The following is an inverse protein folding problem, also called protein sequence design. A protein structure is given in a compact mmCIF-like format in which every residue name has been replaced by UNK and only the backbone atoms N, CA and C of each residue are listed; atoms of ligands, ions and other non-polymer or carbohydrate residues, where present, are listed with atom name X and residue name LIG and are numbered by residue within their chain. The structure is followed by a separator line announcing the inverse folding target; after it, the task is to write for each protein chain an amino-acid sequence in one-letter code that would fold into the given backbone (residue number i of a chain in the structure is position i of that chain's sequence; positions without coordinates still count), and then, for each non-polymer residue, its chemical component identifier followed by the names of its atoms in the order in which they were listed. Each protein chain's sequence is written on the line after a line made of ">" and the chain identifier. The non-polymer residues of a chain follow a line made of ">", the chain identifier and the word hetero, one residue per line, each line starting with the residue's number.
data_IF_742177906661
#
_entry.id   IF_742177906661
#
_cell.length_a   1.000
_cell.length_b   1.000
_cell.length_c   1.000
_cell.angle_alpha   90.00
_cell.angle_beta   90.00
_cell.angle_gamma   90.00
#
_symmetry.space_group_name_H-M   'P 1'
#
loop_
_entity.id
_entity.type
_entity.pdbx_description
1 polymer ?
#
# COMPACT_ATOMS: atom_id res chain seq x y z
N UNK A 1 30.47 -0.25 22.78
CA UNK A 1 29.19 0.33 22.95
C UNK A 1 28.18 -0.38 24.09
N UNK A 2 28.07 0.16 25.72
CA UNK A 2 28.02 -0.42 26.80
C UNK A 2 26.59 -0.19 27.23
N UNK A 3 25.68 -1.27 27.67
CA UNK A 3 24.45 -1.95 28.18
C UNK A 3 24.42 -0.95 29.53
N UNK A 4 22.93 -0.04 29.06
CA UNK A 4 22.96 1.65 30.49
C UNK A 4 22.00 0.38 31.57
N UNK A 5 22.48 -0.23 31.96
CA UNK A 5 21.44 -1.11 33.17
C UNK A 5 22.31 -1.51 34.67
N UNK A 6 23.72 -1.16 34.63
CA UNK A 6 24.84 -1.64 35.48
C UNK A 6 25.55 -0.56 36.19
N UNK A 7 24.73 0.22 37.29
CA UNK A 7 25.71 0.57 38.67
C UNK A 7 24.92 0.40 39.89
N UNK A 8 25.41 -0.65 40.64
CA UNK A 8 26.66 -0.56 41.83
C UNK A 8 26.26 0.50 42.31
N UNK A 9 25.79 0.43 43.41
CA UNK A 9 26.35 -0.14 44.75
C UNK A 9 24.90 -0.18 45.70
N UNK A 10 24.64 -1.15 46.69
CA UNK A 10 25.78 -1.75 47.78
C UNK A 10 25.03 -2.85 48.78
N UNK A 11 25.90 -3.21 48.90
CA UNK A 11 25.94 -4.32 49.92
C UNK A 11 24.67 -4.37 51.32
N UNK A 12 24.35 -5.46 51.67
CA UNK A 12 23.54 -6.15 52.98
C UNK A 12 23.63 -7.59 52.89
N UNK A 13 24.70 -8.29 53.59
CA UNK A 13 25.01 -9.57 53.67
C UNK A 13 24.25 -9.54 55.50
N UNK A 14 23.12 -10.52 55.62
CA UNK A 14 22.27 -10.57 56.70
C UNK A 14 21.27 -11.50 56.90
N UNK A 15 21.68 -12.32 57.27
CA UNK A 15 20.86 -13.30 58.24
C UNK A 15 19.26 -13.74 57.66
N UNK A 16 20.11 -15.28 57.95
CA UNK A 16 18.24 -16.16 57.85
C UNK A 16 17.69 -15.69 59.66
N UNK A 17 16.18 -15.42 59.25
CA UNK A 17 15.90 -15.38 60.60
C UNK A 17 13.90 -16.51 59.62
N UNK A 18 13.74 -17.29 60.62
CA UNK A 18 12.20 -17.74 59.96
C UNK A 18 11.42 -17.46 60.00
N UNK A 19 10.39 -18.16 59.71
CA UNK A 19 8.84 -17.07 59.35
C UNK A 19 8.48 -16.61 58.07
N UNK A 20 8.59 -17.32 56.99
CA UNK A 20 7.16 -16.97 55.76
C UNK A 20 5.45 -17.58 56.50
N UNK A 21 4.93 -16.66 57.16
CA UNK A 21 3.85 -16.95 57.34
C UNK A 21 3.17 -17.07 55.88
N UNK A 22 2.26 -18.05 55.18
CA UNK A 22 1.73 -17.74 54.26
C UNK A 22 0.14 -16.86 53.88
N UNK A 23 1.13 -16.25 52.90
CA UNK A 23 0.27 -14.78 53.07
C UNK A 23 -0.73 -14.95 52.49
N UNK A 24 -1.87 -14.17 53.61
CA UNK A 24 -3.56 -14.44 53.92
C UNK A 24 -3.53 -14.22 52.54
N UNK A 25 -4.22 -15.12 52.04
CA UNK A 25 -5.54 -14.20 50.39
C UNK A 25 -6.78 -13.94 51.29
N UNK A 26 -7.39 -12.74 50.54
CA UNK A 26 -8.36 -12.24 51.29
C UNK A 26 -9.61 -12.54 51.26
N UNK A 27 -9.59 -14.04 50.90
CA UNK A 27 -10.82 -15.02 50.48
C UNK A 27 -10.91 -15.79 51.85
N UNK A 28 -10.81 -14.92 52.99
CA UNK A 28 -11.38 -15.79 54.43
C UNK A 28 -12.79 -15.14 54.60
N UNK A 29 -13.45 -16.05 53.94
CA UNK A 29 -14.97 -16.35 54.38
C UNK A 29 -15.80 -17.19 53.36
N UNK A 30 -15.65 -18.41 53.73
CA UNK A 30 -16.74 -19.62 53.66
C UNK A 30 -18.14 -19.09 53.67
N UNK A 31 -18.83 -17.94 52.67
CA UNK A 31 -20.17 -18.45 52.60
C UNK A 31 -21.12 -19.37 51.19
N UNK A 32 -21.30 -20.22 52.08
CA UNK A 32 -21.81 -21.57 51.14
C UNK A 32 -23.28 -21.02 51.00
N UNK A 33 -23.14 -19.74 50.19
CA UNK A 33 -24.44 -19.26 49.09
C UNK A 33 -23.65 -19.64 47.59
N UNK A 34 -24.38 -20.87 47.27
CA UNK A 34 -24.08 -20.73 45.40
C UNK A 34 -24.69 -19.34 44.76
N UNK A 35 -25.33 -19.07 44.93
CA UNK A 35 -25.66 -17.67 44.55
C UNK A 35 -24.54 -16.10 45.24
N UNK A 36 -24.03 -16.92 45.73
CA UNK A 36 -22.70 -15.02 45.60
C UNK A 36 -22.03 -15.64 44.28
N UNK A 37 -21.25 -16.95 44.64
CA UNK A 37 -20.82 -17.17 43.15
C UNK A 37 -21.29 -17.16 41.87
N UNK A 38 -22.35 -17.38 41.91
CA UNK A 38 -23.28 -16.84 40.82
C UNK A 38 -23.11 -15.93 40.34
N UNK A 39 -23.45 -14.64 40.78
CA UNK A 39 -23.48 -13.35 40.95
C UNK A 39 -21.96 -13.05 40.16
N UNK A 40 -21.30 -13.01 41.18
CA UNK A 40 -19.42 -12.98 40.99
C UNK A 40 -19.07 -13.65 39.62
N UNK A 41 -19.10 -14.56 39.00
CA UNK A 41 -19.59 -15.07 37.38
C UNK A 41 -20.30 -14.37 36.72
N UNK A 42 -21.49 -14.19 36.67
CA UNK A 42 -22.02 -13.64 35.99
C UNK A 42 -21.28 -12.16 35.40
N UNK A 43 -21.22 -11.25 36.77
CA UNK A 43 -20.04 -10.06 36.97
C UNK A 43 -19.19 -10.09 35.99
N UNK A 44 -18.40 -11.00 35.81
CA UNK A 44 -16.86 -11.48 35.49
C UNK A 44 -17.14 -11.79 33.89
N UNK A 45 -18.00 -12.36 33.28
CA UNK A 45 -18.45 -13.01 32.16
C UNK A 45 -19.14 -11.43 31.44
N UNK A 46 -19.91 -11.28 32.05
CA UNK A 46 -20.24 -9.38 31.71
C UNK A 46 -18.76 -8.49 31.43
N UNK A 47 -17.60 -8.61 32.04
CA UNK A 47 -16.95 -7.54 32.29
C UNK A 47 -16.14 -8.43 31.09
N UNK A 48 -16.11 -9.52 30.73
CA UNK A 48 -15.24 -9.89 29.42
C UNK A 48 -16.02 -9.55 27.98
N UNK A 49 -17.40 -9.81 27.99
CA UNK A 49 -18.01 -9.54 27.06
C UNK A 49 -18.19 -8.19 26.77
N UNK A 50 -17.98 -7.08 27.62
CA UNK A 50 -18.42 -5.68 27.27
C UNK A 50 -16.52 -5.38 26.75
N UNK A 51 -15.35 -6.19 27.19
CA UNK A 51 -14.37 -5.73 26.66
C UNK A 51 -14.07 -6.37 25.21
N UNK A 52 -14.81 -7.43 24.95
CA UNK A 52 -14.61 -7.26 23.74
C UNK A 52 -15.31 -6.59 22.82
N UNK A 53 -16.75 -6.20 23.35
CA UNK A 53 -17.29 -5.30 22.32
C UNK A 53 -16.57 -3.89 22.32
N UNK A 54 -15.91 -3.32 23.39
CA UNK A 54 -14.85 -2.34 23.13
C UNK A 54 -14.02 -2.95 22.14
N UNK A 55 -13.26 -3.26 22.48
CA UNK A 55 -11.89 -4.80 21.39
C UNK A 55 -11.90 -4.22 19.98
N UNK A 56 -13.76 -4.90 19.86
CA UNK A 56 -13.72 -5.34 18.45
C UNK A 56 -13.95 -3.80 17.61
N UNK A 57 -14.87 -2.74 18.59
CA UNK A 57 -14.90 -1.37 18.17
C UNK A 57 -13.69 -0.91 17.58
N UNK A 58 -12.99 -0.49 18.64
CA UNK A 58 -11.71 -0.39 18.06
C UNK A 58 -11.06 -0.53 17.08
N UNK A 59 -10.92 -2.07 16.51
CA UNK A 59 -10.33 -2.75 15.58
C UNK A 59 -11.27 -2.24 14.36
N UNK A 60 -12.94 -2.00 14.41
CA UNK A 60 -13.50 -1.99 13.30
C UNK A 60 -12.64 -0.31 12.89
N UNK A 61 -12.99 0.94 14.34
CA UNK A 61 -12.32 1.94 13.70
C UNK A 61 -11.10 2.14 12.97
N UNK A 62 -10.06 1.31 13.40
CA UNK A 62 -8.79 1.61 12.82
C UNK A 62 -8.95 0.86 12.01
N UNK A 63 -9.06 -0.86 10.85
CA UNK A 63 -9.35 -0.45 10.06
C UNK A 63 -10.18 0.18 9.16
N UNK A 64 -11.67 1.03 9.44
CA UNK A 64 -11.50 2.05 9.04
C UNK A 64 -10.98 3.46 8.54
N UNK A 65 -9.72 3.39 9.66
CA UNK A 65 -9.12 4.56 9.38
C UNK A 65 -7.86 3.91 8.13
N UNK A 66 -7.55 2.84 8.00
CA UNK A 66 -6.32 1.92 7.24
C UNK A 66 -6.80 2.39 6.14
N UNK A 67 -8.31 2.13 5.84
CA UNK A 67 -8.94 1.99 4.38
C UNK A 67 -8.85 3.27 4.07
N UNK A 68 -9.08 4.46 4.45
CA UNK A 68 -9.15 5.58 3.98
C UNK A 68 -7.57 6.10 3.60
N UNK A 69 -6.82 5.53 4.65
CA UNK A 69 -5.08 6.17 4.25
C UNK A 69 -4.89 5.42 2.80
N UNK A 70 -5.21 3.84 2.70
CA UNK A 70 -5.03 3.57 1.29
C UNK A 70 -5.31 3.96 0.34
N UNK A 71 -6.74 4.39 0.56
CA UNK A 71 -7.67 5.01 -0.41
C UNK A 71 -6.91 6.42 -0.80
N UNK A 72 -6.41 7.26 0.37
CA UNK A 72 -5.90 8.32 -0.42
C UNK A 72 -3.88 7.78 -0.98
N UNK A 73 -3.35 7.66 -0.45
CA UNK A 73 -2.20 6.32 -0.77
C UNK A 73 -2.60 6.18 -2.48
N UNK A 74 -3.72 5.54 -2.54
CA UNK A 74 -4.00 4.91 -4.01
C UNK A 74 -4.11 6.67 -5.02
N UNK A 75 -5.00 6.90 -4.75
CA UNK A 75 -4.84 8.53 -5.21
C UNK A 75 -4.24 9.19 -5.82
N UNK A 76 -2.87 9.24 -4.24
CA UNK A 76 -1.55 9.43 -5.02
C UNK A 76 -0.49 8.93 -6.16
N UNK A 77 -1.17 7.53 -5.74
CA UNK A 77 -0.19 6.94 -7.04
C UNK A 77 -0.49 7.10 -8.53
N UNK A 78 -2.05 6.89 -8.62
CA UNK A 78 -2.34 7.60 -10.06
C UNK A 78 -1.83 8.83 -10.54
N UNK A 79 -1.84 9.99 -9.42
CA UNK A 79 -1.50 11.01 -10.19
C UNK A 79 0.04 10.90 -10.21
N UNK A 80 0.52 10.45 -9.37
CA UNK A 80 2.09 10.03 -9.43
C UNK A 80 2.42 9.78 -10.69
N UNK A 81 1.46 8.64 -11.31
CA UNK A 81 1.78 7.62 -12.27
C UNK A 81 1.89 8.56 -13.45
N UNK A 82 0.62 9.53 -13.59
CA UNK A 82 0.46 10.66 -14.85
C UNK A 82 1.57 11.44 -14.66
N UNK A 83 1.79 11.60 -14.03
CA UNK A 83 3.17 12.65 -13.86
C UNK A 83 4.30 11.97 -14.63
N UNK A 84 4.73 10.55 -14.04
CA UNK A 84 5.79 9.84 -14.63
C UNK A 84 5.42 10.00 -16.23
N UNK A 85 3.96 9.50 -17.00
CA UNK A 85 3.95 9.04 -18.01
C UNK A 85 3.92 10.78 -18.89
N UNK A 86 3.85 12.29 -18.26
CA UNK A 86 4.25 12.62 -18.89
C UNK A 86 6.06 12.78 -18.95
N UNK A 87 6.59 13.07 -18.01
CA UNK A 87 7.98 13.40 -17.71
C UNK A 87 8.81 12.16 -18.99
N UNK A 88 8.26 10.59 -19.12
CA UNK A 88 8.42 9.79 -19.67
C UNK A 88 8.29 10.31 -21.76
N UNK A 89 6.82 10.93 -21.81
CA UNK A 89 6.67 11.39 -22.91
C UNK A 89 7.26 12.71 -23.07
N UNK A 90 7.50 13.76 -22.40
CA UNK A 90 8.23 14.92 -22.28
C UNK A 90 10.26 14.33 -22.74
N UNK A 91 10.49 13.55 -22.68
CA UNK A 91 11.84 12.77 -23.14
C UNK A 91 11.86 12.20 -24.12
N UNK A 92 10.69 11.53 -24.30
CA UNK A 92 10.30 11.09 -25.95
C UNK A 92 10.11 12.32 -27.19
N UNK A 93 10.10 13.23 -26.65
CA UNK A 93 9.62 14.32 -27.71
C UNK A 93 11.51 15.17 -27.78
N UNK A 94 12.21 15.04 -26.65
CA UNK A 94 13.22 15.78 -26.81
C UNK A 94 14.34 14.88 -27.69
N UNK A 95 14.29 13.88 -27.69
CA UNK A 95 14.77 12.86 -27.96
C UNK A 95 14.74 12.85 -30.19
N UNK A 96 13.17 13.02 -30.00
CA UNK A 96 12.89 13.35 -31.38
C UNK A 96 13.19 14.79 -31.84
N UNK A 97 13.39 15.85 -31.09
CA UNK A 97 13.83 16.85 -31.18
C UNK A 97 15.35 17.37 -31.79
N UNK A 98 16.02 16.53 -30.69
CA UNK A 98 17.53 16.16 -30.74
C UNK A 98 17.74 15.63 -32.37
N UNK A 99 17.10 14.32 -32.30
CA UNK A 99 17.31 13.70 -33.86
C UNK A 99 17.28 15.29 -34.90
N UNK A 100 15.95 15.53 -34.72
CA UNK A 100 15.57 16.84 -35.96
C UNK A 100 17.07 17.85 -35.86
N UNK A 101 17.37 18.40 -34.64
CA UNK A 101 18.39 19.24 -34.44
C UNK A 101 20.17 18.32 -35.14
N UNK A 102 19.82 17.27 -34.83
CA UNK A 102 21.67 16.41 -35.62
C UNK A 102 21.03 16.56 -36.71
N UNK A 103 20.50 16.42 -37.33
CA UNK A 103 20.16 16.50 -38.77
C UNK A 103 20.26 18.03 -39.49
N UNK A 104 19.69 18.52 -39.06
CA UNK A 104 20.18 20.26 -39.39
C UNK A 104 21.52 20.36 -38.84
N UNK A 105 22.32 20.15 -37.99
CA UNK A 105 23.44 20.39 -37.51
C UNK A 105 24.33 19.76 -38.73
N UNK A 106 24.52 18.77 -39.25
CA UNK A 106 24.89 18.10 -40.07
C UNK A 106 24.49 18.98 -41.67
N UNK A 107 23.59 19.38 -42.18
CA UNK A 107 23.62 20.15 -43.27
C UNK A 107 24.49 21.29 -42.65
N UNK A 108 24.37 21.81 -41.74
CA UNK A 108 25.07 23.62 -41.12
C UNK A 108 26.54 23.18 -41.52
N UNK A 109 26.89 22.14 -41.29
CA UNK A 109 28.40 21.66 -41.49
C UNK A 109 28.77 21.32 -42.61
N UNK A 110 28.49 20.87 -42.86
CA UNK A 110 27.84 20.73 -45.16
C UNK A 110 28.25 22.38 -45.52
N UNK A 111 27.85 23.48 -45.18
CA UNK A 111 27.56 24.60 -45.66
C UNK A 111 28.70 25.63 -45.41
N UNK A 112 29.36 24.74 -44.35
CA UNK A 112 30.68 25.74 -43.81
C UNK A 112 31.63 25.51 -44.11
N UNK A 113 31.97 24.01 -44.40
CA UNK A 113 33.26 23.25 -44.73
C UNK A 113 32.99 23.12 -45.98
N UNK A 114 32.45 23.38 -46.84
CA UNK A 114 32.61 22.94 -48.30
C UNK A 114 31.92 23.24 -49.46
N UNK A 115 32.18 24.68 -49.71
CA UNK A 115 31.59 25.25 -50.45
C UNK A 115 32.88 25.94 -51.67
N UNK A 116 33.99 25.11 -51.69
CA UNK A 116 34.63 24.89 -52.78
C UNK A 116 34.92 23.75 -53.48
N UNK A 117 34.47 23.64 -54.75
CA UNK A 117 33.64 22.60 -55.65
C UNK A 117 33.69 21.34 -55.35
N UNK A 118 31.97 21.34 -55.82
CA UNK A 118 31.05 19.91 -56.60
C UNK A 118 30.36 20.50 -56.60
N UNK A 119 29.42 20.86 -57.92
CA UNK A 119 28.38 20.82 -59.17
C UNK A 119 26.97 19.80 -58.20
N UNK A 120 26.01 21.12 -58.41
CA UNK A 120 24.67 20.59 -58.98
C UNK A 120 24.52 18.83 -59.92
N UNK A 121 24.18 17.97 -58.73
CA UNK A 121 23.56 16.89 -59.44
C UNK A 121 22.83 16.26 -58.64
N UNK A 122 21.25 15.91 -58.38
CA UNK A 122 20.54 15.26 -57.94
C UNK A 122 19.95 15.35 -56.13
N UNK A 123 18.88 15.54 -56.41
CA UNK A 123 17.63 16.08 -55.34
C UNK A 123 17.80 14.57 -54.87
N UNK A 124 17.71 14.12 -53.81
CA UNK A 124 17.59 12.52 -53.17
C UNK A 124 15.54 12.73 -53.06
N UNK A 125 15.06 11.78 -53.48
CA UNK A 125 13.52 11.60 -53.19
C UNK A 125 13.65 11.22 -51.92
N UNK A 126 13.11 12.40 -50.65
CA UNK A 126 12.54 11.75 -49.26
C UNK A 126 11.79 10.84 -49.66
N UNK A 127 12.02 9.39 -49.20
CA UNK A 127 10.30 8.37 -48.82
C UNK A 127 10.63 8.97 -47.37
N UNK A 128 8.98 9.17 -46.76
CA UNK A 128 8.77 9.11 -45.53
C UNK A 128 9.10 7.97 -45.10
N UNK A 129 9.84 7.40 -44.12
CA UNK A 129 10.04 6.10 -43.12
C UNK A 129 8.52 6.14 -42.39
N UNK A 130 8.02 5.92 -42.59
CA UNK A 130 6.82 5.45 -41.75
C UNK A 130 7.47 4.47 -40.70
N UNK A 131 7.38 4.73 -39.87
CA UNK A 131 7.48 3.89 -38.40
C UNK A 131 8.35 4.46 -37.29
N UNK A 132 7.52 5.36 -36.82
CA UNK A 132 6.95 5.53 -35.56
C UNK A 132 6.68 4.86 -35.00
N UNK A 133 6.91 3.75 -34.48
CA UNK A 133 6.41 2.93 -33.90
C UNK A 133 5.98 3.72 -32.67
N UNK A 134 5.01 4.20 -32.66
CA UNK A 134 4.01 4.25 -31.48
C UNK A 134 4.10 3.41 -30.59
N UNK A 135 4.90 3.55 -29.36
CA UNK A 135 4.81 2.58 -28.40
C UNK A 135 3.46 3.13 -28.05
N UNK A 136 2.36 2.98 -27.98
CA UNK A 136 1.48 2.67 -27.79
C UNK A 136 0.96 2.94 -25.93
N UNK A 137 1.30 3.86 -25.34
CA UNK A 137 1.72 3.81 -23.70
C UNK A 137 0.61 2.43 -23.05
N UNK A 138 0.74 1.45 -23.31
CA UNK A 138 -0.38 0.12 -22.75
C UNK A 138 -0.99 1.34 -21.36
N UNK A 139 -2.49 1.06 -21.24
CA UNK A 139 -2.62 1.19 -20.16
C UNK A 139 -2.21 0.40 -19.39
N UNK A 140 -1.80 0.70 -18.04
CA UNK A 140 -1.34 0.38 -16.96
C UNK A 140 -2.47 -0.80 -16.43
N UNK A 141 -2.58 -1.95 -16.65
CA UNK A 141 -3.34 -2.86 -15.99
C UNK A 141 -3.36 -2.88 -14.38
N UNK A 142 -2.33 -2.53 -13.81
CA UNK A 142 -1.99 -1.84 -11.96
C UNK A 142 -2.96 -0.57 -12.21
N UNK A 143 -2.90 0.60 -12.68
CA UNK A 143 -3.63 1.57 -12.62
C UNK A 143 -5.30 1.31 -12.51
N UNK A 144 -5.13 0.63 -13.86
CA UNK A 144 -6.51 0.41 -13.97
C UNK A 144 -7.55 -0.55 -12.74
N UNK A 145 -6.59 -1.38 -12.17
CA UNK A 145 -6.79 -2.07 -11.30
C UNK A 145 -7.23 -1.05 -9.85
N UNK A 146 -6.18 -0.28 -9.30
CA UNK A 146 -5.98 0.19 -8.89
C UNK A 146 -7.24 1.59 -8.87
N UNK A 147 -7.63 2.20 -9.74
CA UNK A 147 -8.39 2.84 -10.33
C UNK A 147 -10.30 1.97 -10.18
N UNK A 148 -10.25 0.78 -10.22
CA UNK A 148 -11.44 0.21 -10.13
C UNK A 148 -11.55 0.12 -8.51
N UNK A 149 -10.45 -0.42 -7.88
CA UNK A 149 -10.53 -0.50 -6.19
C UNK A 149 -10.89 1.14 -5.61
N UNK A 150 -10.44 2.45 -6.10
CA UNK A 150 -11.10 3.54 -5.65
C UNK A 150 -12.03 3.92 -6.15
N UNK A 151 -12.75 3.68 -7.41
CA UNK A 151 -14.07 4.30 -7.77
C UNK A 151 -15.06 2.90 -7.31
N UNK A 152 -14.84 1.53 -6.90
CA UNK A 152 -15.45 0.69 -6.36
C UNK A 152 -15.71 0.91 -4.83
N UNK A 153 -17.34 2.16 -4.80
CA UNK A 153 -17.88 2.35 -3.82
C UNK A 153 -18.78 1.26 -3.48
N UNK A 154 -18.60 0.67 -2.56
CA UNK A 154 -19.27 -0.18 -1.77
C UNK A 154 -20.59 -0.92 -2.29
N UNK A 155 -21.23 -1.06 -3.22
CA UNK A 155 -22.01 -1.94 -3.93
C UNK A 155 -21.69 -3.43 -3.88
N UNK A 156 -20.48 -3.92 -3.35
CA UNK A 156 -19.81 -5.41 -3.12
C UNK A 156 -20.14 -6.04 -1.37
N UNK A 157 -21.28 -5.47 -1.05
CA UNK A 157 -21.88 -5.98 0.11
C UNK A 157 -22.50 -7.16 -0.93
N UNK A 158 -23.41 -7.25 -1.43
CA UNK A 158 -24.14 -8.66 -2.62
C UNK A 158 -23.12 -8.69 -3.69
N UNK A 159 -22.06 -9.19 -3.57
CA UNK A 159 -22.19 -9.58 -4.93
C UNK A 159 -21.90 -11.57 -4.80
N UNK A 160 -22.80 -12.12 -5.36
CA UNK A 160 -22.94 -13.35 -5.59
C UNK A 160 -21.59 -14.37 -5.72
N UNK A 161 -21.26 -14.88 -4.86
CA UNK A 161 -19.87 -15.91 -4.90
C UNK A 161 -20.87 -16.34 -5.65
N UNK A 162 -20.78 -16.60 -6.93
CA UNK A 162 -20.85 -17.52 -8.19
C UNK A 162 -19.38 -18.36 -8.17
N UNK A 163 -19.21 -19.48 -7.64
CA UNK A 163 -18.57 -20.16 -8.10
C UNK A 163 -17.17 -20.08 -8.25
N UNK A 164 -15.75 -20.16 -7.59
CA UNK A 164 -14.34 -19.76 -7.35
C UNK A 164 -13.97 -20.38 -6.28
N UNK A 165 -13.59 -21.52 -6.59
CA UNK A 165 -12.90 -22.60 -5.29
C UNK A 165 -11.87 -21.77 -4.94
N UNK A 166 -11.64 -20.49 -4.23
CA UNK A 166 -10.48 -19.97 -3.99
C UNK A 166 -10.63 -19.05 -2.24
N UNK A 167 -10.52 -20.39 -1.40
CA UNK A 167 -10.15 -20.11 -0.37
C UNK A 167 -10.74 -18.81 0.63
N UNK A 168 -11.78 -19.80 1.51
CA UNK A 168 -12.88 -18.91 2.17
C UNK A 168 -12.15 -17.84 3.14
N UNK A 169 -12.31 -16.62 3.69
CA UNK A 169 -12.40 -15.51 4.30
C UNK A 169 -13.48 -15.34 5.26
N UNK A 170 -14.45 -15.51 4.21
CA UNK A 170 -16.05 -14.49 4.78
C UNK A 170 -17.08 -15.19 5.62
N UNK A 171 -16.41 -16.23 6.37
CA UNK A 171 -17.42 -16.07 7.53
C UNK A 171 -16.81 -16.71 9.38
N UNK A 172 -16.68 -15.73 9.69
CA UNK A 172 -16.16 -15.74 11.54
C UNK A 172 -17.47 -16.28 11.56
N UNK A 173 -17.20 -17.65 12.01
CA UNK A 173 -17.99 -18.17 12.53
C UNK A 173 -18.44 -17.62 13.86
N UNK A 174 -19.88 -18.01 14.86
CA UNK A 174 -20.53 -17.33 15.81
C UNK A 174 -19.26 -17.20 17.07
N UNK A 175 -18.79 -15.87 17.63
CA UNK A 175 -17.77 -16.19 18.34
C UNK A 175 -17.95 -16.53 19.82
N UNK A 176 -19.32 -17.38 20.26
CA UNK A 176 -19.52 -18.16 20.97
C UNK A 176 -19.81 -19.54 20.33
N UNK A 177 -20.02 -20.54 21.16
CA UNK A 177 -20.93 -22.09 21.16
C UNK A 177 -22.48 -21.97 20.96
N UNK A 178 -22.42 -23.12 20.25
CA UNK A 178 -23.96 -22.81 19.87
C UNK A 178 -24.93 -23.25 21.56
N UNK A 179 -24.16 -23.88 22.19
CA UNK A 179 -24.83 -24.45 23.89
C UNK A 179 -24.23 -23.30 24.44
N UNK A 180 -23.22 -22.30 24.33
CA UNK A 180 -23.31 -20.88 25.13
C UNK A 180 -24.43 -19.95 24.59
N UNK A 181 -24.59 -19.76 23.54
CA UNK A 181 -25.73 -19.13 22.68
C UNK A 181 -26.89 -19.43 23.56
N UNK A 182 -27.50 -20.62 23.75
CA UNK A 182 -28.71 -21.02 24.37
C UNK A 182 -28.39 -20.71 25.56
N UNK A 183 -27.42 -19.87 25.91
CA UNK A 183 -27.68 -20.40 27.69
C UNK A 183 -27.66 -18.71 27.76
N UNK A 184 -27.29 -18.06 26.92
CA UNK A 184 -27.06 -16.38 27.08
C UNK A 184 -28.79 -15.78 26.63
N UNK A 185 -29.12 -16.58 25.89
CA UNK A 185 -30.39 -16.45 25.16
C UNK A 185 -31.44 -15.46 25.79
N UNK A 186 -31.74 -14.23 25.32
CA UNK A 186 -32.74 -13.64 26.32
C UNK A 186 -32.41 -12.95 26.93
N UNK A 187 -31.12 -12.22 26.80
CA UNK A 187 -30.54 -12.31 27.96
C UNK A 187 -29.65 -10.92 27.98
N UNK A 188 -28.76 -9.81 28.20
CA UNK A 188 -27.93 -8.47 27.79
C UNK A 188 -26.79 -9.14 27.41
N UNK A 189 -26.13 -10.06 27.36
CA UNK A 189 -25.04 -10.94 27.15
C UNK A 189 -25.31 -11.43 25.80
N UNK A 190 -26.66 -11.80 25.35
CA UNK A 190 -26.74 -11.73 23.81
C UNK A 190 -26.44 -11.10 22.95
N UNK A 191 -27.34 -9.57 23.22
CA UNK A 191 -26.97 -8.44 22.67
C UNK A 191 -25.35 -8.05 21.96
N UNK A 192 -24.87 -8.19 23.56
CA UNK A 192 -23.18 -7.84 23.18
C UNK A 192 -22.14 -8.98 22.07
N UNK A 193 -23.16 -10.14 22.98
CA UNK A 193 -22.36 -11.26 21.41
C UNK A 193 -22.41 -10.80 19.92
N UNK A 194 -23.85 -10.80 19.55
CA UNK A 194 -24.12 -10.46 18.63
C UNK A 194 -23.55 -8.91 17.81
N UNK A 195 -23.75 -8.13 19.04
CA UNK A 195 -22.47 -6.97 18.74
C UNK A 195 -21.07 -7.52 18.37
N UNK A 196 -20.55 -8.31 19.22
CA UNK A 196 -19.13 -8.75 18.84
C UNK A 196 -19.46 -9.52 17.19
N UNK A 197 -19.89 -10.25 17.36
CA UNK A 197 -20.24 -11.21 16.04
C UNK A 197 -20.58 -9.88 14.42
N UNK A 198 -21.34 -9.33 14.74
CA UNK A 198 -21.22 -8.06 13.99
C UNK A 198 -20.37 -7.29 13.71
N UNK A 199 -19.04 -6.80 14.44
CA UNK A 199 -18.07 -6.24 14.70
C UNK A 199 -17.37 -7.38 13.81
N UNK A 200 -16.99 -8.50 14.02
CA UNK A 200 -15.77 -9.48 13.55
C UNK A 200 -16.56 -9.47 11.60
N UNK A 201 -17.70 -9.08 11.89
CA UNK A 201 -17.97 -9.66 10.21
C UNK A 201 -17.61 -8.39 9.75
N UNK A 202 -17.60 -7.32 9.83
CA UNK A 202 -17.44 -6.20 9.25
C UNK A 202 -15.71 -5.90 9.25
N UNK A 203 -15.77 -6.27 10.22
CA UNK A 203 -13.40 -6.66 10.30
C UNK A 203 -13.02 -7.24 9.39
N UNK A 204 -13.69 -8.29 9.43
CA UNK A 204 -13.64 -9.87 8.03
C UNK A 204 -13.61 -8.56 6.54
N UNK A 205 -14.22 -8.63 6.55
CA UNK A 205 -14.85 -7.46 5.13
C UNK A 205 -13.98 -6.24 4.62
N UNK A 206 -13.55 -5.58 5.95
CA UNK A 206 -12.32 -4.37 5.77
C UNK A 206 -11.10 -4.97 5.31
N UNK A 207 -10.66 -6.17 6.15
CA UNK A 207 -9.65 -6.94 6.41
C UNK A 207 -9.48 -7.16 4.73
N UNK A 208 -10.80 -7.76 4.03
CA UNK A 208 -10.78 -8.12 2.81
C UNK A 208 -10.16 -7.28 1.74
N UNK A 209 -11.24 -5.90 1.99
CA UNK A 209 -10.99 -4.58 1.23
C UNK A 209 -9.40 -4.75 1.44
N UNK A 210 -8.79 -4.47 2.70
CA UNK A 210 -7.27 -3.98 2.93
C UNK A 210 -6.26 -4.52 1.94
N UNK A 211 -6.42 -6.15 1.86
CA UNK A 211 -5.73 -7.03 0.85
C UNK A 211 -5.73 -6.85 -0.10
N UNK A 212 -6.99 -6.54 -0.96
CA UNK A 212 -7.15 -5.63 -2.16
C UNK A 212 -6.25 -4.45 -2.57
N UNK A 213 -6.36 -3.55 -1.15
CA UNK A 213 -5.25 -2.72 -1.83
C UNK A 213 -3.79 -2.63 -1.57
N UNK A 214 -3.47 -3.56 -0.43
CA UNK A 214 -1.86 -3.98 -0.49
C UNK A 214 -1.77 -4.50 -1.80
N UNK A 215 -2.37 -5.55 -2.45
CA UNK A 215 -1.96 -6.41 -3.83
C UNK A 215 -2.15 -5.35 -4.81
N UNK A 216 -2.93 -4.00 -5.50
CA UNK A 216 -2.80 -3.22 -6.20
C UNK A 216 -1.84 -1.93 -6.30
N UNK A 217 -1.77 -1.39 -5.09
CA UNK A 217 -0.81 -0.77 -4.35
C UNK A 217 0.24 -0.91 -4.64
N UNK A 218 0.92 -2.78 -4.46
CA UNK A 218 1.93 -3.11 -4.27
C UNK A 218 2.35 -3.40 -6.36
N UNK A 219 1.06 -3.75 -7.07
CA UNK A 219 1.30 -3.59 -8.45
C UNK A 219 1.81 -2.49 -8.88
N UNK A 220 1.27 -1.43 -8.66
CA UNK A 220 1.06 0.03 -9.07
C UNK A 220 2.58 0.83 -8.69
N UNK A 221 3.05 0.34 -7.61
CA UNK A 221 4.45 0.88 -7.09
C UNK A 221 5.50 0.13 -7.73
N UNK A 222 5.53 -1.10 -8.03
CA UNK A 222 6.43 -1.95 -9.13
C UNK A 222 6.25 -1.91 -10.23
N UNK A 223 5.15 -1.58 -11.06
CA UNK A 223 5.00 -0.37 -12.24
C UNK A 223 5.62 0.67 -12.56
N UNK A 224 5.58 1.35 -11.45
CA UNK A 224 5.87 2.65 -11.26
C UNK A 224 7.73 2.73 -11.50
N UNK A 225 8.23 2.03 -10.17
CA UNK A 225 9.21 1.98 -10.33
C UNK A 225 9.93 1.21 -11.53
N UNK A 226 9.46 0.46 -12.31
CA UNK A 226 10.17 0.14 -13.88
C UNK A 226 10.07 1.15 -14.83
N UNK A 227 8.81 1.84 -14.48
CA UNK A 227 8.86 3.43 -15.39
C UNK A 227 9.67 4.44 -14.93
N UNK A 228 10.25 4.67 -13.90
CA UNK A 228 11.35 5.31 -13.11
C UNK A 228 12.75 4.97 -13.98
N UNK A 229 12.85 3.52 -13.90
CA UNK A 229 14.05 3.22 -14.65
C UNK A 229 14.23 3.47 -16.12
N UNK A 230 12.96 3.44 -16.84
CA UNK A 230 13.12 3.72 -18.06
C UNK A 230 13.23 5.40 -18.23
N UNK A 231 12.68 6.07 -17.70
CA UNK A 231 12.76 7.61 -17.14
C UNK A 231 14.19 8.12 -17.23
N UNK A 232 14.83 7.14 -16.35
CA UNK A 232 16.16 7.52 -15.86
C UNK A 232 17.22 6.81 -17.11
N UNK A 233 17.06 5.80 -17.69
CA UNK A 233 18.08 5.25 -19.16
C UNK A 233 17.78 6.45 -20.39
N UNK A 234 16.07 6.93 -20.34
CA UNK A 234 15.77 7.96 -21.69
C UNK A 234 16.68 9.68 -20.90
N UNK A 235 16.78 9.73 -19.85
CA UNK A 235 16.83 10.88 -19.43
C UNK A 235 18.66 11.09 -19.50
N UNK A 236 19.32 10.16 -19.05
CA UNK A 236 20.57 10.23 -19.31
C UNK A 236 20.96 10.02 -20.78
N UNK A 237 20.28 9.19 -21.89
CA UNK A 237 20.75 9.42 -23.23
C UNK A 237 20.25 10.66 -23.81
N UNK A 238 19.55 11.14 -23.30
CA UNK A 238 18.91 12.57 -24.41
C UNK A 238 19.76 13.78 -23.48
N UNK A 239 20.25 13.62 -22.14
CA UNK A 239 21.67 14.95 -21.55
C UNK A 239 22.88 14.61 -22.12
N UNK A 240 23.39 13.28 -22.55
CA UNK A 240 24.58 13.05 -23.39
C UNK A 240 24.19 13.65 -24.49
N UNK A 241 23.17 13.30 -25.52
CA UNK A 241 22.84 13.83 -27.03
C UNK A 241 23.23 15.14 -26.91
N UNK A 242 22.05 15.83 -25.96
CA UNK A 242 21.85 17.65 -26.01
C UNK A 242 23.42 18.26 -25.68
N UNK A 243 24.31 17.67 -24.85
CA UNK A 243 25.75 18.14 -24.53
C UNK A 243 25.98 17.93 -25.51
N UNK A 244 26.66 17.07 -26.48
CA UNK A 244 27.16 16.40 -27.59
C UNK A 244 26.94 17.69 -28.66
N UNK A 245 25.66 17.89 -28.83
CA UNK A 245 25.28 18.92 -29.93
C UNK A 245 25.16 20.23 -29.25
N UNK A 246 25.12 20.64 -27.98
CA UNK A 246 25.50 21.90 -27.55
C UNK A 246 26.97 22.06 -28.27
N UNK A 247 27.88 21.24 -28.28
CA UNK A 247 29.16 21.59 -28.07
C UNK A 247 29.53 21.68 -29.83
N UNK A 248 28.55 20.73 -30.36
CA UNK A 248 29.12 20.92 -32.09
C UNK A 248 28.53 22.79 -32.58
N UNK A 249 27.03 22.83 -31.70
CA UNK A 249 26.37 24.15 -32.26
C UNK A 249 27.38 25.29 -31.74
N UNK A 250 28.25 25.25 -30.92
CA UNK A 250 29.37 26.09 -29.91
C UNK A 250 30.61 26.44 -31.04
N UNK A 251 31.10 24.91 -31.55
CA UNK A 251 31.92 25.31 -32.26
C UNK A 251 31.63 25.46 -33.91
N UNK A 252 30.21 26.03 -34.69
CA UNK A 252 29.90 26.07 -35.47
C UNK A 252 30.12 27.57 -35.58
N UNK A 253 29.29 28.10 -34.82
CA UNK A 253 29.05 29.87 -33.90
C UNK A 253 31.03 30.35 -33.43
N UNK A 254 31.97 29.71 -33.77
CA UNK A 254 33.53 30.43 -33.43
C UNK A 254 33.20 30.42 -31.75
#
# INVERSE_FOLDING_TARGET
>A
MANPFYSEEDQLKGNSRAGLDPVKSYTAGSSNNVEDQIADYEREVEKYLQMSVDSTQRSVMQLDSSDKMAESTARNLLEQREKLERAEKNLDEIHTTTQYTQRSLNSLKSLFGGMFKNKFSRLPKEKPKDGVQQNSFSSSKSADQLSKIVNSDNSSGSTSVSNSKSTALSACGPSLSESSRAQIQGTRWEAMDNQVDQNLDQMSAQLARLRMWGSALGDEVDDQNRMLDRIHTKTERNDAVVRSQEGQMRKLLG
#
